data_IF_199994594676
#
_entry.id   IF_199994594676
#
_cell.length_a   1.000
_cell.length_b   1.000
_cell.length_c   1.000
_cell.angle_alpha   90.00
_cell.angle_beta   90.00
_cell.angle_gamma   90.00
#
_symmetry.space_group_name_H-M   'P 1'
#
loop_
_entity.id
_entity.type
_entity.pdbx_description
1 polymer ?
#
# COMPACT_ATOMS: atom_id res chain seq x y z
N UNK A 1 14.31 -10.33 3.40
CA UNK A 1 13.13 -9.38 3.60
C UNK A 1 12.60 -8.11 2.64
N UNK A 2 11.77 -8.40 1.94
CA UNK A 2 11.02 -7.55 0.81
C UNK A 2 11.12 -6.39 1.49
N UNK A 3 11.42 -5.52 0.06
CA UNK A 3 11.04 -4.00 -0.27
C UNK A 3 9.44 -3.74 -0.16
N UNK A 4 8.84 -2.68 0.10
CA UNK A 4 7.25 -2.31 -0.25
C UNK A 4 7.04 -2.67 -1.64
N UNK A 5 8.29 -2.15 -2.77
CA UNK A 5 7.87 -2.50 -4.10
C UNK A 5 7.81 -3.83 -4.49
N UNK A 6 8.53 -4.89 -3.91
CA UNK A 6 8.74 -6.61 -3.98
C UNK A 6 6.88 -6.85 -3.23
N UNK A 7 6.67 -6.48 -2.59
CA UNK A 7 5.38 -6.76 -2.32
C UNK A 7 4.14 -6.28 -2.70
N UNK A 8 4.50 -4.93 -3.37
CA UNK A 8 3.37 -4.34 -4.12
C UNK A 8 3.19 -5.48 -5.38
N UNK A 9 4.82 -5.63 -6.12
CA UNK A 9 4.63 -5.95 -7.13
C UNK A 9 4.54 -7.74 -6.80
N UNK A 10 4.38 -8.71 -5.84
CA UNK A 10 3.62 -9.79 -5.80
C UNK A 10 2.04 -9.27 -5.81
N UNK A 11 1.74 -8.60 -5.40
CA UNK A 11 -0.02 -8.64 -5.37
C UNK A 11 -0.34 -7.83 -6.77
N UNK A 12 0.33 -7.54 -7.13
CA UNK A 12 0.29 -6.91 -8.38
C UNK A 12 0.03 -7.84 -9.69
N UNK A 13 1.05 -8.87 -9.25
CA UNK A 13 1.34 -9.94 -10.20
C UNK A 13 -0.27 -10.68 -10.32
N UNK A 14 -1.37 -10.31 -8.99
CA UNK A 14 -2.52 -11.29 -8.74
C UNK A 14 -3.28 -9.73 -9.19
N UNK A 15 -3.18 -9.14 -9.80
CA UNK A 15 -3.78 -7.73 -10.17
C UNK A 15 -4.69 -7.34 -7.89
N UNK A 16 -4.68 -8.19 -7.48
CA UNK A 16 -5.34 -7.93 -5.86
C UNK A 16 -5.26 -9.06 -5.24
N UNK A 17 -4.89 -9.45 -4.00
CA UNK A 17 -4.93 -10.63 -2.92
C UNK A 17 -5.57 -10.46 -1.63
N UNK A 18 -6.40 -11.10 -0.98
CA UNK A 18 -6.63 -11.14 0.38
C UNK A 18 -5.29 -10.94 1.56
N UNK A 19 -5.76 -10.28 2.26
CA UNK A 19 -4.32 -10.39 3.01
C UNK A 19 -3.56 -11.81 3.54
N UNK A 20 -4.48 -12.77 3.52
CA UNK A 20 -4.38 -14.49 4.31
C UNK A 20 -3.30 -15.19 2.53
N UNK A 21 -4.09 -14.68 1.10
CA UNK A 21 -2.90 -15.18 0.39
C UNK A 21 -1.95 -14.53 0.09
N UNK A 22 -2.21 -12.51 0.16
CA UNK A 22 -0.51 -12.24 0.46
C UNK A 22 0.23 -12.73 1.52
N UNK A 23 -0.01 -13.35 2.87
CA UNK A 23 1.17 -14.09 3.61
C UNK A 23 1.19 -14.90 2.94
N UNK A 24 -0.15 -15.89 2.16
CA UNK A 24 0.77 -17.07 2.32
C UNK A 24 1.81 -17.02 0.56
N UNK A 25 1.79 -15.82 -0.34
CA UNK A 25 2.52 -16.02 -1.29
C UNK A 25 3.83 -16.03 -0.61
N UNK A 26 3.99 -14.67 0.07
CA UNK A 26 4.97 -13.94 0.56
C UNK A 26 5.89 -15.29 1.10
N UNK A 27 5.24 -16.19 2.56
CA UNK A 27 5.90 -17.11 2.95
C UNK A 27 6.13 -17.94 1.97
N UNK A 28 5.62 -18.38 0.58
CA UNK A 28 6.15 -19.43 0.07
C UNK A 28 7.21 -19.55 -0.68
N UNK A 29 7.44 -17.34 -0.93
CA UNK A 29 8.71 -16.74 -1.65
C UNK A 29 9.67 -17.05 -0.41
N UNK A 30 9.93 -16.82 0.92
CA UNK A 30 10.53 -16.80 1.55
C UNK A 30 11.32 -17.91 2.01
N UNK A 31 10.15 -19.31 1.92
CA UNK A 31 10.86 -20.28 2.23
C UNK A 31 11.29 -20.85 1.00
N UNK A 32 11.56 -20.74 -0.55
CA UNK A 32 11.93 -20.68 -1.64
C UNK A 32 13.45 -20.18 -1.48
N UNK A 33 14.00 -19.07 -1.42
CA UNK A 33 14.69 -18.48 -0.70
C UNK A 33 15.71 -19.32 1.05
N UNK A 34 14.82 -19.65 1.39
CA UNK A 34 15.48 -20.29 3.11
C UNK A 34 15.37 -19.27 4.15
N UNK A 35 14.36 -18.46 3.67
CA UNK A 35 14.23 -17.07 4.40
C UNK A 35 13.18 -17.39 5.20
N UNK A 36 13.40 -16.38 6.70
CA UNK A 36 12.45 -16.66 7.36
C UNK A 36 10.71 -15.88 7.05
N UNK A 37 9.45 -16.09 6.94
CA UNK A 37 8.51 -15.48 6.82
C UNK A 37 8.35 -14.42 7.00
N UNK A 38 8.26 -13.23 6.05
CA UNK A 38 8.02 -11.55 6.58
C UNK A 38 6.78 -11.31 6.77
N UNK A 39 6.91 -11.32 8.16
CA UNK A 39 5.53 -10.93 8.98
C UNK A 39 5.03 -9.75 9.43
N UNK A 40 5.74 -8.86 8.87
CA UNK A 40 5.59 -7.64 9.03
C UNK A 40 5.17 -6.17 7.92
N UNK A 41 5.57 -7.02 6.47
CA UNK A 41 6.12 -6.30 5.24
C UNK A 41 4.53 -6.23 4.66
N UNK A 42 3.65 -6.55 4.83
CA UNK A 42 2.34 -6.18 4.54
C UNK A 42 1.85 -4.91 5.37
N UNK A 43 2.26 -4.98 6.53
CA UNK A 43 1.80 -3.98 7.20
C UNK A 43 2.46 -2.37 7.14
N UNK A 44 4.09 -2.59 7.08
CA UNK A 44 4.68 -1.88 6.55
C UNK A 44 4.35 -1.02 4.83
N UNK A 45 3.95 -2.46 4.30
CA UNK A 45 3.42 -1.83 2.74
C UNK A 45 2.75 -0.85 2.83
N UNK A 46 1.84 -1.32 3.96
CA UNK A 46 0.07 -0.55 4.04
C UNK A 46 0.26 1.09 4.82
N UNK A 47 1.00 0.84 5.61
CA UNK A 47 1.51 2.42 6.41
C UNK A 47 2.57 3.21 5.57
N UNK A 48 3.22 2.35 4.37
CA UNK A 48 4.16 3.39 3.13
C UNK A 48 3.25 3.52 2.18
N UNK A 49 1.40 3.86 2.12
CA UNK A 49 1.05 3.62 0.95
C UNK A 49 1.55 3.07 -0.44
N UNK A 50 2.44 1.83 -0.20
CA UNK A 50 2.78 0.89 -1.13
C UNK A 50 1.84 -0.42 -1.62
N UNK A 51 0.24 -0.57 -0.61
CA UNK A 51 -0.05 -1.39 -0.65
C UNK A 51 -1.38 -0.29 0.00
N UNK A 52 -2.65 -0.59 -0.75
CA UNK A 52 -3.97 -0.23 -0.67
C UNK A 52 -4.74 -1.20 0.12
N UNK A 53 -5.64 -1.05 1.09
CA UNK A 53 -6.56 -2.22 1.40
C UNK A 53 -8.03 -1.20 0.81
N UNK A 54 -8.72 -2.24 0.14
CA UNK A 54 -9.89 -1.46 0.01
C UNK A 54 -11.19 -3.10 -0.11
N UNK A 55 -12.45 -2.10 0.02
CA UNK A 55 -13.86 -3.63 0.12
C UNK A 55 -13.78 -3.66 -1.63
N UNK A 56 -14.17 -5.18 -1.74
CA UNK A 56 -14.55 -5.68 -2.96
C UNK A 56 -16.03 -6.47 -2.67
N UNK A 57 -17.17 -6.01 -2.50
CA UNK A 57 -18.15 -6.90 -2.22
C UNK A 57 -17.85 -6.94 -0.99
N UNK A 58 -18.13 -8.20 -0.32
CA UNK A 58 -17.99 -8.95 0.95
C UNK A 58 -16.49 -9.15 1.61
N UNK A 59 -15.63 -9.04 0.88
CA UNK A 59 -13.86 -9.11 0.58
C UNK A 59 -13.43 -7.68 0.42
N UNK A 60 -11.98 -8.32 1.41
CA UNK A 60 -10.94 -6.92 1.68
C UNK A 60 -10.09 -7.25 1.11
N UNK A 61 -9.60 -6.45 0.13
CA UNK A 61 -8.49 -7.17 -0.95
C UNK A 61 -7.44 -5.69 -1.00
N UNK A 62 -6.38 -6.33 -1.12
CA UNK A 62 -4.84 -5.38 -1.01
C UNK A 62 -4.69 -5.43 -2.69
N UNK A 63 -4.50 -4.01 -3.11
CA UNK A 63 -3.62 -3.77 -4.57
C UNK A 63 -2.58 -3.11 -4.32
N UNK A 64 -1.82 -3.01 -5.28
CA UNK A 64 -0.82 -1.78 -5.37
C UNK A 64 -1.11 -0.42 -5.07
N UNK A 65 -0.39 0.37 -4.34
CA UNK A 65 -1.16 1.83 -3.65
C UNK A 65 -0.11 2.97 -4.46
N UNK A 66 -0.37 3.69 -4.24
CA UNK A 66 0.34 5.16 -5.03
C UNK A 66 1.48 5.35 -4.78
N UNK A 67 2.24 5.31 -3.74
CA UNK A 67 3.65 5.21 -3.20
C UNK A 67 4.22 4.36 -4.13
N UNK A 68 3.94 3.24 -4.24
CA UNK A 68 4.59 1.70 -4.91
C UNK A 68 5.15 1.79 -6.48
N UNK A 69 6.18 0.99 -6.88
CA UNK A 69 6.63 1.73 -8.12
C UNK A 69 6.65 -0.41 -8.37
N UNK A 70 5.62 -1.09 -7.97
CA UNK A 70 5.68 -2.54 -8.10
C UNK A 70 6.66 -3.56 -8.92
N UNK A 71 7.79 -3.94 -8.36
CA UNK A 71 8.77 -5.11 -8.74
C UNK A 71 8.33 -6.09 -8.41
N UNK A 72 8.83 -7.55 -9.85
CA UNK A 72 8.76 -8.89 -9.09
C UNK A 72 9.69 -9.16 -8.75
N UNK A 73 9.54 -9.99 -7.43
CA UNK A 73 10.82 -10.13 -6.73
C UNK A 73 10.99 -11.80 -7.69
N UNK A 74 12.66 -12.34 -7.75
CA UNK A 74 13.02 -13.11 -8.51
C UNK A 74 12.29 -14.44 -7.64
N UNK A 75 11.73 -15.22 -8.64
CA UNK A 75 11.10 -16.25 -8.21
C UNK A 75 9.44 -16.65 -7.55
N UNK A 76 9.08 -15.35 -8.58
CA UNK A 76 7.81 -14.99 -8.02
C UNK A 76 6.67 -15.38 -8.88
N UNK A 77 6.93 -15.81 -10.59
CA UNK A 77 6.66 -15.84 -11.58
C UNK A 77 5.17 -16.91 -11.68
N UNK A 78 6.07 -17.92 -10.83
CA UNK A 78 5.13 -19.38 -10.43
C UNK A 78 4.03 -19.39 -8.92
N UNK A 79 3.98 -18.35 -8.06
CA UNK A 79 3.27 -18.35 -6.99
C UNK A 79 1.73 -18.16 -7.74
N UNK A 80 1.22 -17.77 -8.91
CA UNK A 80 0.11 -17.97 -9.22
C UNK A 80 -0.86 -19.62 -9.02
N UNK A 81 0.60 -19.95 -9.92
CA UNK A 81 0.52 -22.04 -9.93
C UNK A 81 0.11 -22.50 -8.77
N UNK A 82 1.26 -21.96 -7.81
CA UNK A 82 1.63 -22.60 -6.71
C UNK A 82 0.11 -22.62 -5.39
N UNK A 83 -0.31 -21.33 -5.57
CA UNK A 83 -1.46 -21.00 -4.79
C UNK A 83 -2.73 -21.29 -5.07
N UNK A 84 -2.88 -22.00 -6.29
CA UNK A 84 -3.93 -21.63 -7.15
C UNK A 84 -5.11 -20.87 -7.06
N UNK A 85 -4.48 -19.27 -7.08
CA UNK A 85 -4.80 -18.28 -7.13
C UNK A 85 -4.83 -17.51 -8.46
N UNK A 86 -5.84 -16.88 -9.11
CA UNK A 86 -6.19 -16.25 -9.99
C UNK A 86 -5.62 -14.89 -10.05
N UNK A 87 -5.64 -14.20 -11.28
CA UNK A 87 -5.59 -12.94 -11.72
C UNK A 87 -6.82 -12.32 -10.84
N UNK A 88 -7.36 -11.25 -10.32
CA UNK A 88 -8.34 -10.38 -10.11
C UNK A 88 -8.29 -9.11 -11.39
N UNK A 89 -9.71 -8.60 -11.69
CA UNK A 89 -9.93 -7.47 -12.09
C UNK A 89 -10.61 -6.86 -11.03
N UNK A 90 -9.68 -5.64 -10.54
CA UNK A 90 -10.28 -4.47 -9.64
C UNK A 90 -10.78 -3.70 -10.39
N UNK A 91 -11.63 -3.10 -9.59
CA UNK A 91 -12.02 -1.14 -9.59
C UNK A 91 -11.21 -0.47 -9.31
N UNK A 92 -10.84 0.28 -9.81
CA UNK A 92 -9.22 0.89 -9.99
C UNK A 92 -9.88 2.58 -9.14
N UNK A 93 -11.07 3.19 -8.76
CA UNK A 93 -11.53 3.76 -8.18
C UNK A 93 -11.91 3.64 -7.20
N UNK A 94 -11.89 2.55 -6.77
CA UNK A 94 -12.25 1.69 -5.61
C UNK A 94 -11.50 1.59 -4.74
N UNK A 95 -9.77 1.52 -5.41
CA UNK A 95 -8.82 1.70 -4.95
C UNK A 95 -8.53 3.28 -4.24
N UNK A 96 -8.20 3.90 -5.09
CA UNK A 96 -8.41 5.40 -5.05
C UNK A 96 -9.10 6.09 -4.24
N UNK A 97 -10.25 5.87 -3.69
CA UNK A 97 -11.57 6.88 -2.81
C UNK A 97 -10.40 5.67 -1.35
N UNK A 98 -10.53 4.23 -1.26
CA UNK A 98 -9.81 4.10 -0.11
C UNK A 98 -8.26 4.55 0.05
N UNK A 99 -7.36 4.95 -0.86
CA UNK A 99 -6.32 5.47 -0.70
C UNK A 99 -6.13 6.99 -0.16
N UNK A 100 -7.18 7.48 -0.61
CA UNK A 100 -8.12 9.05 -0.38
C UNK A 100 -8.62 9.28 1.62
N UNK A 101 -9.35 8.05 1.43
CA UNK A 101 -9.80 7.71 2.69
C UNK A 101 -9.14 7.66 4.08
N UNK A 102 -8.15 6.59 3.75
CA UNK A 102 -6.58 6.42 4.29
C UNK A 102 -5.86 8.08 4.77
N UNK A 103 -5.59 8.23 3.48
CA UNK A 103 -4.98 9.30 4.04
C UNK A 103 -5.39 10.57 4.98
N UNK A 104 -6.71 10.45 4.22
CA UNK A 104 -7.44 11.66 5.16
C UNK A 104 -7.60 11.25 6.39
N UNK A 105 -7.71 9.83 7.15
CA UNK A 105 -7.52 9.05 8.64
C UNK A 105 -6.25 9.66 9.38
N UNK A 106 -5.19 9.28 8.52
CA UNK A 106 -3.99 9.78 8.77
C UNK A 106 -3.71 11.22 9.40
N UNK A 107 -3.83 12.01 8.09
CA UNK A 107 -3.97 13.25 8.44
C UNK A 107 -4.59 13.70 9.62
N UNK A 108 -6.14 13.28 9.98
CA UNK A 108 -6.79 13.60 11.14
C UNK A 108 -5.89 13.07 12.27
N UNK A 109 -5.23 11.98 12.25
CA UNK A 109 -3.95 11.48 13.44
C UNK A 109 -2.90 12.28 14.03
N UNK A 110 -2.49 13.00 12.58
CA UNK A 110 -1.03 13.43 12.86
C UNK A 110 -1.73 14.82 13.41
N UNK A 111 -2.69 15.58 13.02
CA UNK A 111 -3.33 16.96 13.23
C UNK A 111 -2.98 16.47 14.66
N UNK A 112 -4.15 15.69 15.26
CA UNK A 112 -3.76 15.72 16.62
C UNK A 112 -2.66 15.32 17.38
N UNK A 113 -1.78 14.36 17.28
CA UNK A 113 -0.57 13.98 17.42
C UNK A 113 0.47 15.32 17.23
N UNK A 114 0.62 15.75 16.27
CA UNK A 114 1.58 17.19 16.10
C UNK A 114 2.63 16.13 15.37
N UNK A 115 2.82 14.89 15.05
CA UNK A 115 3.98 14.22 14.37
C UNK A 115 4.42 14.74 12.99
N UNK A 116 5.28 15.88 12.87
CA UNK A 116 5.84 16.58 11.44
C UNK A 116 6.92 15.94 11.07
N UNK A 117 7.64 14.05 11.33
CA UNK A 117 7.66 13.60 10.62
C UNK A 117 6.98 12.64 9.92
N UNK A 118 6.01 12.45 10.06
CA UNK A 118 4.81 11.59 9.78
C UNK A 118 3.96 12.86 8.89
N UNK A 119 3.69 14.07 9.72
CA UNK A 119 2.78 14.97 8.38
C UNK A 119 4.24 15.25 7.47
N UNK A 120 5.18 15.13 6.96
CA UNK A 120 5.79 15.16 6.13
C UNK A 120 5.83 14.36 5.08
N UNK A 121 6.20 12.90 5.90
CA UNK A 121 5.91 11.49 5.01
C UNK A 121 4.13 11.29 4.28
N UNK A 122 3.31 11.95 4.65
CA UNK A 122 1.90 12.03 4.07
C UNK A 122 1.50 13.69 3.30
N UNK A 123 2.44 13.96 3.40
CA UNK A 123 2.69 15.65 2.24
C UNK A 123 3.23 14.65 1.10
N UNK A 124 4.42 13.78 0.36
CA UNK A 124 4.61 13.16 -0.56
C UNK A 124 3.73 12.51 -0.61
N UNK A 125 2.99 11.14 0.05
CA UNK A 125 2.45 10.83 -0.47
C UNK A 125 0.96 11.35 -1.11
N UNK A 126 0.68 12.71 -0.73
CA UNK A 126 -0.29 13.43 -1.47
C UNK A 126 -0.31 13.52 -2.56
N UNK A 127 1.07 13.98 -2.69
CA UNK A 127 1.77 14.22 -4.56
C UNK A 127 0.97 12.91 -5.35
N UNK A 128 1.93 12.03 -4.99
CA UNK A 128 2.10 10.96 -5.39
C UNK A 128 0.43 9.98 -5.53
N UNK A 129 -0.36 10.58 -4.69
CA UNK A 129 -2.12 10.22 -4.86
C UNK A 129 -2.92 10.81 -6.12
N UNK A 130 -2.05 12.02 -6.16
CA UNK A 130 -3.11 13.23 -7.08
C UNK A 130 -2.02 13.04 -8.72
N UNK A 131 -0.96 12.38 -8.48
CA UNK A 131 0.07 12.16 -9.65
C UNK A 131 -1.00 10.83 -10.24
N UNK A 132 -1.18 10.29 -9.35
CA UNK A 132 -1.66 8.60 -9.82
C UNK A 132 -2.99 8.39 -10.38
N UNK A 133 -4.46 9.44 -10.15
CA UNK A 133 -5.37 9.86 -10.70
C UNK A 133 -6.29 10.95 -11.26
N UNK A 134 -5.19 12.26 -10.44
CA UNK A 134 -6.15 13.29 -10.33
C UNK A 134 -6.48 14.07 -9.68
N UNK A 135 -6.80 13.37 -8.54
CA UNK A 135 -7.63 14.25 -7.23
C UNK A 135 -7.43 14.98 -7.00
N UNK A 136 -7.67 15.90 -6.82
CA UNK A 136 -7.38 17.34 -5.70
C UNK A 136 -7.32 17.51 -4.58
N UNK A 137 -5.69 17.23 -4.06
CA UNK A 137 -5.38 16.88 -2.43
C UNK A 137 -4.91 18.20 -1.60
N UNK A 138 -4.80 19.98 -2.36
CA UNK A 138 -4.23 21.10 -2.30
C UNK A 138 -4.87 21.05 -0.85
N UNK A 139 -6.13 20.94 -0.33
CA UNK A 139 -6.79 20.89 0.90
C UNK A 139 -6.25 20.08 1.89
N UNK A 140 -5.46 18.98 1.56
CA UNK A 140 -5.12 18.15 2.82
C UNK A 140 -3.33 18.46 2.96
N UNK A 141 -2.96 19.08 1.81
CA UNK A 141 -1.34 19.71 2.14
C UNK A 141 -1.78 20.95 2.89
N UNK A 142 -2.54 22.03 2.42
CA UNK A 142 -2.57 23.03 3.29
C UNK A 142 -2.78 22.61 5.06
N UNK A 143 -3.29 21.31 5.22
CA UNK A 143 -2.99 20.99 6.58
C UNK A 143 -1.71 20.36 7.27
N UNK A 144 -1.47 19.84 6.24
CA UNK A 144 -0.02 19.24 6.76
C UNK A 144 1.38 20.21 6.75
N UNK A 145 1.34 20.91 5.95
CA UNK A 145 2.18 21.86 5.73
C UNK A 145 3.10 22.81 7.15
N UNK A 146 1.93 23.16 7.68
CA UNK A 146 2.35 23.37 9.15
C UNK A 146 2.64 22.77 10.24
N UNK A 147 2.63 21.41 10.18
CA UNK A 147 2.95 20.27 10.98
C UNK A 147 4.54 20.13 10.37
N UNK A 148 4.58 19.63 9.42
CA UNK A 148 5.63 19.30 8.66
C UNK A 148 7.00 20.23 8.81
N UNK A 149 6.25 21.82 9.01
CA UNK A 149 7.73 23.05 9.32
C UNK A 149 7.82 22.67 10.41
N UNK A 150 6.94 22.38 11.36
CA UNK A 150 7.34 22.81 13.07
C UNK A 150 6.31 24.09 13.39
N UNK A 151 5.50 24.59 12.27
CA UNK A 151 5.18 26.17 12.46
C UNK A 151 3.91 25.87 13.49
N UNK A 152 4.04 25.41 14.72
CA UNK A 152 2.73 24.94 15.28
C UNK A 152 2.98 25.56 16.71
#
# INVERSE_FOLDING_TARGET
MFTHDEVAGIVDLFGALTHEEAVEALSELAYRRGEDPPSEAIGEAIEAFALVEFESGDDRLLAPGPAAFPELPAGSEDLPHILDVGKRSVDRDAIERAAVERLRSEVDRVTADGDGERAAALLEVSYDIEAWNGTDLSAVRDRLEPIADGTN
#
